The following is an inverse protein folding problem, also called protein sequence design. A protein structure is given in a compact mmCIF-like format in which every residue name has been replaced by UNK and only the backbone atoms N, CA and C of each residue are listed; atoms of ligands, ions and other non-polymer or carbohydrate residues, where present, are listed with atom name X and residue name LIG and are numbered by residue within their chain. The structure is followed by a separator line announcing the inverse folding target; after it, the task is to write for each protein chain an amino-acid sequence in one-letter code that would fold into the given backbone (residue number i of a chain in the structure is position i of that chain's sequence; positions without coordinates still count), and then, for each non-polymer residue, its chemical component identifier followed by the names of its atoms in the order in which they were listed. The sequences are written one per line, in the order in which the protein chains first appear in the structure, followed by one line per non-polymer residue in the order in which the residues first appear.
data_IF_427899771312
#
_entry.id   IF_427899771312
#
_cell.length_a   1.000
_cell.length_b   1.000
_cell.length_c   1.000
_cell.angle_alpha   90.00
_cell.angle_beta   90.00
_cell.angle_gamma   90.00
#
_symmetry.space_group_name_H-M   'P 1'
#
loop_
_entity.id
_entity.type
_entity.pdbx_description
1 polymer ?
#
# COMPACT_ATOMS: atom_id res chain seq x y z
N UNK A 1 2.57 16.33 64.32
CA UNK A 1 2.94 15.53 63.62
C UNK A 1 2.61 14.80 62.77
N UNK A 2 1.97 13.72 63.15
CA UNK A 2 1.02 12.48 62.29
C UNK A 2 0.52 13.18 61.18
N UNK A 3 -0.19 14.44 61.10
CA UNK A 3 -1.41 15.19 60.06
C UNK A 3 0.06 15.43 58.57
N UNK A 4 1.06 15.75 59.02
CA UNK A 4 2.36 16.61 58.41
C UNK A 4 2.87 14.25 57.43
N UNK A 5 3.53 14.13 58.08
CA UNK A 5 3.70 12.79 57.44
C UNK A 5 2.28 12.29 56.80
N UNK A 6 1.52 12.07 56.74
CA UNK A 6 0.33 11.39 56.11
C UNK A 6 -0.12 12.64 54.88
N UNK A 7 0.37 13.51 54.74
CA UNK A 7 0.30 14.99 53.69
C UNK A 7 1.60 14.33 53.29
N UNK A 8 2.84 14.71 53.44
CA UNK A 8 3.72 14.14 52.61
C UNK A 8 3.17 12.66 52.17
N UNK A 9 3.18 11.97 52.79
CA UNK A 9 2.96 10.00 52.26
C UNK A 9 1.79 10.52 51.31
N UNK A 10 0.93 11.06 51.39
CA UNK A 10 -0.25 11.38 50.06
C UNK A 10 0.83 12.21 48.70
N UNK A 11 1.11 12.71 49.11
CA UNK A 11 2.22 13.56 47.97
C UNK A 11 2.79 12.83 47.09
N UNK A 12 3.73 12.15 48.28
CA UNK A 12 4.74 11.28 47.19
C UNK A 12 3.94 10.05 46.86
N UNK A 13 2.80 9.17 46.99
CA UNK A 13 2.06 8.45 46.39
C UNK A 13 1.34 9.13 44.73
N UNK A 14 0.86 10.12 44.86
CA UNK A 14 -0.09 10.63 44.05
C UNK A 14 1.27 10.96 42.90
N UNK A 15 2.88 11.46 43.24
CA UNK A 15 4.28 11.19 42.50
C UNK A 15 4.40 9.79 42.00
N UNK A 16 4.48 9.35 42.31
CA UNK A 16 5.05 7.63 42.12
C UNK A 16 3.65 7.51 41.08
N UNK A 17 2.26 7.54 41.55
CA UNK A 17 1.39 7.01 40.58
C UNK A 17 1.05 8.02 39.21
N UNK A 18 1.50 9.36 39.44
CA UNK A 18 1.91 10.01 38.23
C UNK A 18 3.05 9.74 37.40
N UNK A 19 3.94 9.40 38.32
CA UNK A 19 5.08 9.12 37.22
C UNK A 19 4.72 7.63 36.45
N UNK A 20 4.05 6.87 36.92
CA UNK A 20 4.03 5.62 36.82
C UNK A 20 3.04 5.62 34.98
N UNK A 21 1.71 6.41 35.77
CA UNK A 21 0.77 6.93 34.38
C UNK A 21 1.51 7.32 33.24
N UNK A 22 2.79 8.12 33.77
CA UNK A 22 3.52 8.81 32.54
C UNK A 22 4.67 7.73 32.30
N UNK A 23 5.20 6.92 32.72
CA UNK A 23 5.80 5.42 32.03
C UNK A 23 4.84 5.11 31.25
N UNK A 24 3.64 4.52 31.86
CA UNK A 24 2.91 3.59 30.93
C UNK A 24 2.81 4.29 29.61
N UNK A 25 2.57 5.61 30.31
CA UNK A 25 1.47 6.38 28.36
C UNK A 25 3.18 6.34 27.65
N UNK A 26 4.01 6.67 28.36
CA UNK A 26 5.54 6.89 27.05
C UNK A 26 5.76 5.59 26.20
N UNK A 27 5.61 4.52 27.47
CA UNK A 27 6.28 3.20 26.70
C UNK A 27 5.13 2.59 25.97
N UNK A 28 4.08 3.03 25.79
CA UNK A 28 3.35 2.21 25.06
C UNK A 28 3.34 3.08 23.59
N UNK A 29 3.78 4.08 23.53
CA UNK A 29 4.33 5.27 22.38
C UNK A 29 5.14 4.26 21.54
N UNK A 30 6.04 4.70 22.46
CA UNK A 30 7.49 3.93 21.77
C UNK A 30 7.47 2.64 21.24
N UNK A 31 6.37 2.03 21.76
CA UNK A 31 6.38 0.49 21.30
C UNK A 31 5.39 0.66 20.18
N UNK A 32 4.29 1.00 20.17
CA UNK A 32 3.60 0.94 19.00
C UNK A 32 3.92 1.98 17.86
N UNK A 33 4.82 2.96 17.70
CA UNK A 33 5.81 3.51 17.08
C UNK A 33 6.81 2.36 16.34
N UNK A 34 7.54 1.45 17.09
CA UNK A 34 8.66 0.50 16.79
C UNK A 34 7.43 -0.44 15.80
N UNK A 35 6.68 -1.18 15.68
CA UNK A 35 6.01 -2.06 14.75
C UNK A 35 5.69 -1.36 13.72
N UNK A 36 5.03 -0.39 12.98
CA UNK A 36 4.59 0.21 12.03
C UNK A 36 6.17 0.94 11.74
N UNK A 37 6.99 1.30 12.32
CA UNK A 37 8.19 1.79 11.60
C UNK A 37 9.49 0.60 11.31
N UNK A 38 8.73 -0.36 12.06
CA UNK A 38 9.87 -1.44 11.52
C UNK A 38 9.75 -2.09 10.08
N UNK A 39 8.06 -1.95 10.20
CA UNK A 39 7.31 -2.65 9.13
C UNK A 39 7.73 -1.83 7.27
N UNK A 40 7.42 -0.76 7.97
CA UNK A 40 8.28 -0.01 7.01
C UNK A 40 9.35 0.44 6.54
N UNK A 41 10.33 -0.30 7.28
CA UNK A 41 11.58 -0.51 6.89
C UNK A 41 11.25 -1.58 6.22
N UNK A 42 11.24 -2.61 6.33
CA UNK A 42 11.13 -4.14 6.10
C UNK A 42 10.62 -4.11 4.34
N UNK A 43 9.45 -3.09 4.49
CA UNK A 43 9.06 -2.83 3.00
C UNK A 43 10.15 -2.17 2.39
N UNK A 44 10.43 -0.93 2.96
CA UNK A 44 11.78 -0.21 2.19
C UNK A 44 13.02 -1.33 1.20
N UNK A 45 13.57 -2.07 2.25
CA UNK A 45 14.65 -2.61 2.16
C UNK A 45 14.16 -3.45 1.14
N UNK A 46 13.21 -4.25 1.02
CA UNK A 46 12.39 -5.31 -0.09
C UNK A 46 12.14 -4.35 -1.17
N UNK A 47 11.58 -3.19 -1.42
CA UNK A 47 11.63 -2.65 -2.73
C UNK A 47 12.88 -2.20 -3.39
N UNK A 48 14.16 -1.92 -2.38
CA UNK A 48 15.24 -1.01 -2.67
C UNK A 48 16.08 -2.44 -3.02
N UNK A 49 15.88 -3.74 -2.63
CA UNK A 49 16.31 -4.62 -3.09
C UNK A 49 16.05 -5.44 -4.69
N UNK A 50 15.04 -4.49 -5.33
CA UNK A 50 14.40 -4.49 -6.45
C UNK A 50 15.33 -4.14 -7.46
N UNK A 51 16.11 -3.37 -7.29
CA UNK A 51 16.67 -2.08 -7.54
C UNK A 51 18.03 -2.24 -8.08
N UNK A 52 18.36 -2.20 -8.75
CA UNK A 52 20.29 -1.74 -9.27
C UNK A 52 20.48 -0.85 -8.62
N UNK A 53 21.95 -1.15 -8.26
CA UNK A 53 22.71 0.21 -7.32
C UNK A 53 22.94 1.05 -8.38
N UNK A 54 22.51 2.49 -8.19
CA UNK A 54 22.94 3.73 -8.66
C UNK A 54 22.15 4.78 -8.53
N UNK A 55 23.00 6.13 -8.57
CA UNK A 55 22.74 7.27 -8.16
C UNK A 55 21.15 7.56 -7.93
N UNK A 56 20.30 7.18 -9.25
CA UNK A 56 18.80 7.12 -8.99
C UNK A 56 18.28 6.63 -7.61
N UNK A 57 18.81 5.32 -7.08
CA UNK A 57 18.14 4.56 -6.29
C UNK A 57 18.19 5.55 -4.82
N UNK A 58 19.08 6.71 -4.84
CA UNK A 58 19.46 7.79 -3.52
C UNK A 58 18.21 8.56 -3.58
N UNK A 59 17.32 8.93 -4.95
CA UNK A 59 16.44 9.82 -5.10
C UNK A 59 15.29 9.31 -4.50
N UNK A 60 15.14 8.05 -4.84
CA UNK A 60 13.59 7.00 -4.67
C UNK A 60 13.92 6.73 -2.94
N UNK A 61 15.37 6.65 -2.61
CA UNK A 61 15.38 6.62 -0.82
C UNK A 61 14.63 7.93 -0.20
N UNK A 62 15.36 8.57 -0.69
CA UNK A 62 14.52 10.00 0.03
C UNK A 62 12.94 9.74 -0.04
N UNK A 63 12.33 9.94 -1.67
CA UNK A 63 11.01 9.77 -1.68
C UNK A 63 10.41 8.83 -0.54
N UNK A 64 11.21 7.73 -0.41
CA UNK A 64 10.37 6.71 0.58
C UNK A 64 10.61 7.08 1.84
N UNK A 65 11.89 8.34 1.96
CA UNK A 65 12.07 8.36 3.72
C UNK A 65 11.11 9.22 3.90
N UNK A 66 10.34 10.04 3.20
CA UNK A 66 9.58 11.73 3.40
C UNK A 66 8.54 10.46 3.56
N UNK A 67 7.99 9.48 2.71
CA UNK A 67 6.35 8.59 2.88
C UNK A 67 6.85 8.00 4.91
N UNK A 68 7.71 7.61 4.92
CA UNK A 68 8.20 6.76 6.13
C UNK A 68 8.04 7.98 7.47
N UNK A 69 8.49 9.07 7.27
CA UNK A 69 8.48 9.93 8.71
C UNK A 69 6.75 10.69 8.28
N UNK A 70 6.62 11.00 7.22
CA UNK A 70 4.76 11.27 7.48
C UNK A 70 4.18 10.06 7.95
N UNK A 71 4.38 8.76 7.09
CA UNK A 71 3.82 8.00 8.32
C UNK A 71 3.65 7.30 10.05
N UNK A 72 5.11 7.64 10.18
CA UNK A 72 5.76 7.96 11.37
C UNK A 72 4.72 8.80 12.72
N UNK A 73 4.59 10.09 11.66
CA UNK A 73 4.04 11.45 12.39
C UNK A 73 2.27 11.00 12.04
N UNK A 74 1.69 10.20 11.44
CA UNK A 74 0.55 9.90 10.75
C UNK A 74 -0.30 10.96 10.34
N UNK A 75 0.22 11.37 9.65
CA UNK A 75 0.05 12.66 8.38
C UNK A 75 -0.27 11.50 7.44
N UNK A 76 -0.06 10.45 7.32
CA UNK A 76 -0.86 9.49 6.14
C UNK A 76 -1.63 8.33 6.65
N UNK A 77 -3.35 8.77 6.14
CA UNK A 77 -4.06 7.82 6.43
C UNK A 77 -3.26 5.96 6.26
N UNK A 78 -4.06 5.40 7.13
CA UNK A 78 -3.96 4.12 7.26
C UNK A 78 -3.91 3.09 5.86
N UNK A 79 -4.77 3.32 5.31
CA UNK A 79 -5.71 2.82 3.81
C UNK A 79 -4.81 3.32 2.82
N UNK A 80 -3.82 4.21 2.74
CA UNK A 80 -2.87 4.34 2.18
C UNK A 80 -1.58 4.13 2.67
N UNK A 81 -1.23 3.69 3.76
CA UNK A 81 0.13 3.01 3.84
C UNK A 81 -0.17 1.34 3.44
N UNK A 82 -1.08 1.06 3.69
CA UNK A 82 -2.21 -0.39 3.32
C UNK A 82 -1.71 -0.73 1.38
N UNK A 83 -2.00 0.35 1.11
CA UNK A 83 -2.24 0.46 -0.90
C UNK A 83 -0.56 0.43 -0.83
N UNK A 84 0.26 1.48 -0.65
CA UNK A 84 1.58 1.38 -1.02
C UNK A 84 2.22 -0.08 -0.39
N UNK A 85 1.60 -0.25 1.09
CA UNK A 85 2.37 -2.11 1.34
C UNK A 85 1.88 -2.95 0.15
N UNK A 86 0.59 -2.94 -0.48
CA UNK A 86 0.01 -3.86 -1.30
C UNK A 86 0.93 -3.81 -2.54
N UNK A 87 1.10 -2.59 -2.78
CA UNK A 87 1.77 -2.42 -4.34
C UNK A 87 3.54 -2.83 -4.12
N UNK A 88 4.04 -2.35 -3.37
CA UNK A 88 5.05 -3.24 -3.17
C UNK A 88 5.36 -4.64 -3.00
N UNK A 89 4.28 -5.10 -2.38
CA UNK A 89 4.13 -6.87 -2.25
C UNK A 89 4.04 -7.41 -3.54
N UNK A 90 3.34 -7.07 -4.47
CA UNK A 90 2.45 -7.32 -5.82
C UNK A 90 3.61 -7.10 -6.61
N UNK A 91 4.63 -5.69 -6.92
CA UNK A 91 5.59 -5.97 -7.34
C UNK A 91 6.75 -6.70 -7.02
N UNK A 92 7.14 -7.17 -5.79
CA UNK A 92 7.80 -7.99 -5.50
C UNK A 92 7.89 -9.49 -5.75
N UNK A 93 6.30 -9.86 -6.06
CA UNK A 93 6.62 -11.23 -6.51
C UNK A 93 7.02 -11.19 -8.08
N UNK A 94 7.03 -10.01 -8.56
CA UNK A 94 8.13 -10.03 -10.08
C UNK A 94 8.97 -10.89 -9.75
N UNK A 95 9.11 -11.69 -10.88
CA UNK A 95 10.75 -12.17 -11.53
C UNK A 95 11.44 -11.05 -11.81
N UNK A 96 11.28 -9.90 -12.40
CA UNK A 96 11.93 -9.18 -13.37
C UNK A 96 12.50 -7.78 -11.79
N UNK A 97 13.76 -7.01 -12.15
CA UNK A 97 14.08 -6.31 -11.53
C UNK A 97 13.50 -4.69 -12.08
N UNK A 98 13.30 -4.34 -10.98
CA UNK A 98 12.57 -2.67 -11.41
C UNK A 98 13.92 -1.46 -11.78
N UNK A 99 13.40 -1.01 -12.55
CA UNK A 99 14.58 -0.03 -13.15
C UNK A 99 14.24 1.03 -11.84
N UNK A 100 14.76 2.42 -11.20
CA UNK A 100 14.58 3.38 -10.81
C UNK A 100 13.17 3.96 -10.49
N UNK A 101 12.56 4.24 -11.93
CA UNK A 101 11.69 5.05 -12.71
C UNK A 101 10.49 4.06 -12.68
N UNK A 102 10.23 3.07 -12.61
CA UNK A 102 9.54 1.83 -11.54
C UNK A 102 9.03 1.63 -11.05
N UNK A 103 9.87 1.85 -10.02
CA UNK A 103 9.63 1.98 -8.52
C UNK A 103 9.30 2.96 -7.71
N UNK A 104 9.94 4.46 -8.44
CA UNK A 104 9.13 5.99 -8.25
C UNK A 104 7.88 5.78 -8.40
N UNK A 105 7.52 5.35 -9.46
CA UNK A 105 6.14 5.15 -10.06
C UNK A 105 5.34 4.75 -9.90
N UNK A 106 5.74 3.48 -9.04
CA UNK A 106 4.83 2.15 -8.28
C UNK A 106 4.37 3.25 -6.81
N UNK A 107 5.47 3.77 -6.39
CA UNK A 107 5.57 5.04 -4.96
C UNK A 107 4.44 5.70 -5.17
N UNK A 108 4.75 6.84 -6.32
CA UNK A 108 3.95 7.66 -6.51
C UNK A 108 2.59 7.99 -6.55
N UNK A 109 2.27 6.63 -7.58
CA UNK A 109 0.65 6.21 -7.75
C UNK A 109 0.23 5.47 -6.81
N UNK A 110 0.77 4.84 -5.89
CA UNK A 110 0.41 4.24 -4.30
C UNK A 110 -0.09 5.56 -4.00
N UNK A 111 0.64 6.36 -3.80
CA UNK A 111 0.41 7.68 -2.87
C UNK A 111 -0.16 8.91 -3.43
N UNK A 112 -0.43 8.40 -4.50
CA UNK A 112 -1.71 9.73 -5.18
C UNK A 112 -3.29 8.75 -5.24
N UNK A 113 -3.31 7.26 -5.42
CA UNK A 113 -4.74 6.70 -5.34
C UNK A 113 -5.32 7.31 -3.95
N UNK A 114 -6.86 7.16 -4.62
CA UNK A 114 -7.64 7.71 -4.20
C UNK A 114 -7.81 7.49 -3.02
N UNK A 115 -8.49 7.67 -1.55
CA UNK A 115 -8.35 7.02 -0.25
C UNK A 115 -9.67 5.81 -0.76
N UNK A 116 -9.74 4.39 -0.83
CA UNK A 116 -10.90 3.75 -0.80
C UNK A 116 -11.95 4.33 0.12
N UNK A 117 -13.23 4.50 -0.73
CA UNK A 117 -14.06 4.91 -0.36
C UNK A 117 -14.70 3.96 0.63
N UNK A 118 -14.36 4.02 2.09
CA UNK A 118 -15.24 3.62 3.23
C UNK A 118 -17.18 3.67 2.63
N UNK A 119 -17.46 2.82 2.61
CA UNK A 119 -18.74 2.99 2.44
C UNK A 119 -19.52 3.45 3.13
N UNK A 120 -19.50 4.87 3.14
CA UNK A 120 -20.32 5.37 4.35
C UNK A 120 -22.21 5.11 4.25
N UNK A 121 -22.49 4.55 4.64
CA UNK A 121 -24.24 4.69 4.81
C UNK A 121 -24.74 5.42 4.74
N UNK A 122 -25.14 5.69 3.75
CA UNK A 122 -26.32 6.69 3.41
C UNK A 122 -26.08 8.18 3.87
N UNK A 123 -25.53 9.05 2.55
CA UNK A 123 -26.03 10.40 2.13
C UNK A 123 -25.73 11.07 0.96
N UNK A 124 -26.99 11.46 0.03
CA UNK A 124 -26.85 11.85 -1.21
C UNK A 124 -25.56 12.86 -1.18
N UNK A 125 -25.16 13.21 -2.65
CA UNK A 125 -23.97 14.22 -3.19
C UNK A 125 -24.54 15.42 -2.93
N UNK A 126 -23.90 16.04 -2.10
CA UNK A 126 -23.55 17.44 -1.87
C UNK A 126 -21.99 17.89 -2.72
N UNK A 127 -21.37 18.84 -3.58
CA UNK A 127 -20.61 19.48 -4.40
C UNK A 127 -19.72 19.56 -3.30
N UNK A 128 -18.72 18.80 -3.36
CA UNK A 128 -17.70 19.42 -2.67
C UNK A 128 -16.34 20.41 -3.35
N UNK A 129 -16.10 21.83 -2.40
CA UNK A 129 -15.39 22.71 -2.78
C UNK A 129 -13.98 21.79 -2.34
N UNK A 130 -12.64 21.93 -2.91
CA UNK A 130 -11.49 21.31 -2.95
C UNK A 130 -11.04 21.46 -0.74
N UNK A 131 -11.34 20.67 -0.01
CA UNK A 131 -11.16 20.70 1.13
C UNK A 131 -10.54 19.47 1.20
N UNK A 132 -9.25 19.56 1.48
CA UNK A 132 -8.00 18.74 2.14
C UNK A 132 -9.20 17.96 3.58
N UNK A 133 -9.56 16.99 2.98
CA UNK A 133 -10.25 16.18 4.04
C UNK A 133 -9.17 16.16 5.67
N UNK A 134 -9.32 16.64 6.37
CA UNK A 134 -9.26 16.63 7.73
C UNK A 134 -9.69 14.77 8.40
N UNK A 135 -8.45 14.13 7.76
CA UNK A 135 -8.93 12.85 7.87
C UNK A 135 -8.42 12.61 9.73
N UNK A 136 -9.69 12.01 10.35
CA UNK A 136 -9.55 12.09 12.17
C UNK A 136 -8.36 11.17 12.15
N UNK A 137 -7.21 11.90 13.46
CA UNK A 137 -5.91 11.17 13.40
C UNK A 137 -6.31 9.61 13.86
N UNK A 138 -6.13 8.56 13.14
CA UNK A 138 -6.28 7.44 13.19
C UNK A 138 -6.01 6.93 14.70
N UNK A 139 -6.80 6.80 15.42
CA UNK A 139 -6.30 5.69 16.75
C UNK A 139 -5.03 5.39 17.12
N UNK A 140 -4.70 5.15 18.23
CA UNK A 140 -3.56 4.47 18.30
C UNK A 140 -3.35 2.99 18.25
N UNK A 141 -4.67 2.71 18.61
CA UNK A 141 -5.11 0.73 18.56
C UNK A 141 -5.12 0.59 16.68
N UNK A 142 -5.49 1.22 15.70
CA UNK A 142 -5.67 1.14 14.39
C UNK A 142 -4.27 1.08 14.03
N UNK A 143 -3.57 2.15 14.26
CA UNK A 143 -2.23 2.23 13.97
C UNK A 143 -0.83 0.42 14.43
N UNK A 144 -1.62 0.19 15.49
CA UNK A 144 -0.70 -0.63 16.12
C UNK A 144 -1.32 -2.13 15.00
N UNK A 145 -2.66 -2.23 15.01
CA UNK A 145 -3.57 -3.15 14.07
C UNK A 145 -2.59 -3.34 12.49
N UNK A 146 -2.21 -1.81 11.93
CA UNK A 146 -2.19 -2.04 11.06
C UNK A 146 -0.32 -2.75 11.10
N UNK A 147 0.47 -2.17 11.77
CA UNK A 147 2.00 -2.23 11.65
C UNK A 147 1.88 -3.93 11.81
N UNK A 148 0.98 -4.66 12.50
CA UNK A 148 0.96 -6.20 13.07
C UNK A 148 0.73 -6.83 11.54
N UNK A 149 -0.36 -6.06 11.15
CA UNK A 149 -1.20 -6.51 9.68
C UNK A 149 0.23 -6.38 8.54
N UNK A 150 0.61 -5.69 8.02
CA UNK A 150 1.97 -5.42 7.29
C UNK A 150 3.26 -6.24 7.49
N UNK A 151 3.22 -6.28 8.89
CA UNK A 151 4.08 -7.45 9.29
C UNK A 151 4.24 -8.74 8.80
N UNK A 152 3.00 -8.97 8.99
CA UNK A 152 2.30 -10.10 8.66
C UNK A 152 2.17 -10.90 6.86
N UNK A 153 1.78 -9.76 6.64
CA UNK A 153 1.52 -9.78 4.85
C UNK A 153 2.70 -10.04 4.40
N UNK A 154 3.91 -9.42 4.62
CA UNK A 154 5.26 -9.53 4.37
C UNK A 154 5.75 -10.96 4.89
N UNK A 155 6.17 -10.96 5.76
CA UNK A 155 6.44 -12.49 6.40
C UNK A 155 5.51 -13.63 5.59
N UNK A 156 4.07 -13.74 5.49
CA UNK A 156 3.42 -14.37 4.20
C UNK A 156 4.16 -14.42 2.72
N UNK A 157 4.09 -13.71 2.80
CA UNK A 157 5.19 -13.53 1.25
C UNK A 157 6.04 -14.36 0.84
N UNK A 158 7.35 -13.72 2.06
CA UNK A 158 8.57 -14.55 2.25
C UNK A 158 8.03 -16.00 1.97
N UNK A 159 7.28 -16.27 2.96
CA UNK A 159 7.07 -18.00 3.60
C UNK A 159 6.66 -18.44 1.94
N UNK A 160 5.85 -17.71 1.27
CA UNK A 160 5.09 -18.30 -0.23
C UNK A 160 6.61 -18.48 -0.98
N UNK A 161 7.52 -17.42 -1.42
CA UNK A 161 8.06 -17.53 -1.99
C UNK A 161 9.13 -18.66 -1.49
N UNK A 162 9.26 -18.68 -0.26
CA UNK A 162 10.81 -19.91 0.27
C UNK A 162 9.41 -21.17 -0.51
N UNK A 163 8.65 -21.05 -0.36
CA UNK A 163 7.35 -22.80 -0.18
C UNK A 163 7.68 -23.01 -1.75
N UNK A 164 7.74 -21.84 -2.68
CA UNK A 164 7.87 -22.16 -4.07
C UNK A 164 8.66 -23.49 -5.10
N UNK A 165 8.06 -24.47 -5.60
CA UNK A 165 8.96 -25.58 -6.07
C UNK A 165 9.90 -24.72 -7.32
N UNK A 166 11.39 -24.96 -7.20
CA UNK A 166 12.61 -24.31 -8.12
C UNK A 166 12.02 -24.07 -9.25
N UNK A 167 11.05 -25.13 -10.40
CA UNK A 167 10.62 -24.91 -11.74
C UNK A 167 9.78 -23.81 -11.58
N UNK A 168 8.72 -23.74 -10.35
CA UNK A 168 7.78 -22.53 -10.29
C UNK A 168 8.39 -21.42 -10.10
N UNK A 169 9.36 -21.22 -9.51
CA UNK A 169 9.72 -20.21 -9.08
C UNK A 169 10.70 -19.61 -10.31
N UNK A 170 11.23 -20.51 -11.50
CA UNK A 170 11.88 -20.17 -12.75
C UNK A 170 10.63 -19.53 -13.55
N UNK A 171 9.16 -19.75 -13.45
CA UNK A 171 8.35 -19.97 -14.17
C UNK A 171 7.26 -18.42 -14.06
N UNK A 172 7.73 -17.69 -12.94
CA UNK A 172 6.85 -16.59 -12.48
C UNK A 172 5.34 -16.71 -12.23
N UNK A 173 4.89 -18.13 -11.44
CA UNK A 173 4.11 -18.40 -11.38
C UNK A 173 3.47 -17.77 -10.49
N UNK A 174 4.57 -17.31 -9.20
CA UNK A 174 3.83 -16.80 -8.05
C UNK A 174 3.10 -15.41 -8.03
N UNK A 175 3.60 -14.37 -8.91
CA UNK A 175 2.62 -13.05 -9.18
C UNK A 175 1.36 -13.34 -9.99
N UNK A 176 1.80 -14.61 -10.84
CA UNK A 176 0.00 -14.84 -11.24
C UNK A 176 -0.97 -15.26 -10.23
N UNK A 177 -0.12 -16.06 -8.77
CA UNK A 177 -1.22 -16.78 -8.26
C UNK A 177 -1.38 -16.17 -7.03
N UNK A 178 -0.88 -14.83 -6.43
CA UNK A 178 -0.75 -14.26 -5.39
C UNK A 178 -0.49 -12.50 -5.31
N UNK A 179 -1.72 -12.45 -5.15
CA UNK A 179 -2.51 -10.71 -5.12
C UNK A 179 -2.30 -10.10 -3.91
N UNK A 180 -2.07 -9.17 -3.19
CA UNK A 180 -2.16 -7.97 -2.46
C UNK A 180 -3.00 -6.91 -2.68
N UNK A 181 -4.52 -6.44 -1.81
CA UNK A 181 -5.33 -5.57 -2.40
C UNK A 181 -4.91 -4.82 -1.19
N UNK A 182 -6.01 -3.63 -1.11
CA UNK A 182 -5.85 -2.52 -0.26
C UNK A 182 -7.22 -1.90 0.07
N UNK A 183 -8.26 -2.44 -1.09
CA UNK A 183 -9.54 -1.73 -0.91
C UNK A 183 -10.65 -2.07 0.28
N UNK A 184 -10.29 -2.93 1.06
CA UNK A 184 -10.86 -2.95 1.72
C UNK A 184 -9.99 -3.27 3.31
N UNK A 185 -9.05 -2.66 3.37
CA UNK A 185 -8.05 -3.04 4.34
C UNK A 185 -6.93 -4.16 3.73
N UNK A 186 -5.50 -4.28 3.92
CA UNK A 186 -4.69 -5.03 3.15
C UNK A 186 -5.24 -6.48 3.22
N UNK A 187 -5.31 -7.08 1.99
CA UNK A 187 -6.20 -8.51 2.04
C UNK A 187 -4.94 -8.86 0.88
N UNK A 188 -4.53 -10.44 0.83
CA UNK A 188 -4.42 -11.34 -0.01
C UNK A 188 -5.14 -12.26 -0.63
N UNK A 189 -5.32 -12.26 -2.00
CA UNK A 189 -6.20 -13.84 -2.78
C UNK A 189 -4.97 -14.11 -3.32
N UNK A 190 -5.44 -15.51 -3.13
CA UNK A 190 -4.54 -16.65 -3.02
C UNK A 190 -5.28 -17.49 -4.89
N UNK A 191 -4.53 -18.09 -5.80
CA UNK A 191 -5.44 -18.82 -6.70
C UNK A 191 -5.30 -20.69 -6.11
N UNK A 192 -6.25 -21.00 -5.79
CA UNK A 192 -6.75 -22.33 -5.39
C UNK A 192 -5.62 -23.28 -6.34
N UNK A 193 -5.18 -23.22 -7.65
CA UNK A 193 -3.72 -24.30 -7.97
C UNK A 193 -2.71 -23.90 -7.21
N UNK A 194 -2.48 -22.74 -6.72
CA UNK A 194 -1.01 -22.29 -5.83
C UNK A 194 -0.55 -23.39 -5.10
N UNK A 195 -1.18 -24.44 -4.25
CA UNK A 195 -1.23 -25.64 -4.03
C UNK A 195 -0.09 -26.47 -5.11
N UNK A 196 -0.50 -26.71 -6.31
CA UNK A 196 0.30 -27.30 -6.96
C UNK A 196 1.93 -27.28 -6.96
N UNK A 197 2.02 -25.84 -7.39
CA UNK A 197 3.79 -25.04 -7.20
C UNK A 197 4.11 -24.85 -6.23
N UNK A 198 3.55 -25.39 -4.87
CA UNK A 198 4.76 -25.41 -3.75
C UNK A 198 5.18 -26.93 -3.23
N UNK A 199 5.88 -26.96 -2.30
CA UNK A 199 6.45 -27.70 -1.58
C UNK A 199 5.33 -28.35 -0.90
N UNK A 200 5.46 -29.81 -0.79
CA UNK A 200 4.15 -30.28 0.27
C UNK A 200 4.65 -30.17 1.67
N UNK A 201 6.04 -30.01 1.57
CA UNK A 201 6.26 -30.11 3.26
C UNK A 201 6.10 -28.59 3.62
N UNK A 202 6.48 -27.70 3.14
CA UNK A 202 6.30 -25.84 3.12
C UNK A 202 4.91 -26.10 3.18
N UNK A 203 4.40 -26.04 2.44
CA UNK A 203 2.45 -26.00 2.38
C UNK A 203 1.88 -26.45 3.87
N UNK A 204 2.35 -27.82 3.79
CA UNK A 204 1.84 -27.90 5.25
C UNK A 204 2.34 -27.32 6.73
N UNK A 205 3.43 -26.44 6.43
CA UNK A 205 3.99 -25.36 7.38
C UNK A 205 2.94 -24.16 7.69
N UNK A 206 2.84 -24.05 6.81
CA UNK A 206 1.85 -22.60 6.00
C UNK A 206 0.64 -23.06 6.25
N UNK A 207 -0.51 -23.93 5.89
CA UNK A 207 -1.99 -24.41 6.19
C UNK A 207 -2.48 -23.88 7.48
N UNK A 208 -1.36 -24.04 8.35
CA UNK A 208 -1.76 -23.35 9.48
C UNK A 208 -2.56 -22.05 9.35
N UNK A 209 -1.36 -21.33 8.64
CA UNK A 209 -1.55 -19.59 9.37
C UNK A 209 -2.66 -18.90 7.54
N UNK A 210 -2.46 -19.62 6.70
CA UNK A 210 -3.40 -19.73 5.75
C UNK A 210 -4.81 -19.91 5.92
N UNK A 211 -5.20 -20.61 6.97
CA UNK A 211 -6.57 -20.80 7.67
C UNK A 211 -6.77 -20.17 8.46
N UNK A 212 -5.55 -19.45 9.47
CA UNK A 212 -5.88 -18.63 10.35
C UNK A 212 -6.35 -16.99 9.25
N UNK A 213 -5.27 -16.53 8.52
CA UNK A 213 -5.95 -15.36 7.55
C UNK A 213 -7.22 -15.62 6.90
N UNK A 214 -7.61 -16.92 6.54
CA UNK A 214 -9.13 -17.09 5.83
C UNK A 214 -9.79 -17.00 7.36
N UNK A 215 -10.36 -17.36 8.41
CA UNK A 215 -10.99 -16.83 9.64
C UNK A 215 -10.92 -15.48 10.06
N UNK A 216 -9.70 -14.82 9.81
CA UNK A 216 -9.76 -13.12 9.91
C UNK A 216 -9.95 -12.76 8.93
N UNK A 217 -10.69 -13.04 7.48
CA UNK A 217 -11.28 -12.59 6.16
C UNK A 217 -10.17 -11.38 5.66
N UNK A 218 -8.93 -11.89 5.84
CA UNK A 218 -7.45 -11.38 5.19
C UNK A 218 -7.41 -12.44 4.34
N UNK A 219 -7.68 -13.57 3.48
CA UNK A 219 -7.13 -14.11 3.01
C UNK A 219 -7.94 -14.87 1.85
N UNK A 220 -8.25 -14.85 0.71
CA UNK A 220 -9.34 -14.89 -0.19
C UNK A 220 -9.02 -16.06 -1.52
N UNK A 221 -9.53 -17.33 -1.48
CA UNK A 221 -9.30 -18.54 -2.40
C UNK A 221 -9.86 -17.75 -4.06
N UNK A 222 -9.21 -17.86 -4.84
CA UNK A 222 -9.85 -17.40 -6.03
C UNK A 222 -9.38 -18.64 -7.08
N UNK A 223 -10.58 -18.96 -7.86
CA UNK A 223 -10.45 -20.05 -8.88
C UNK A 223 -9.28 -19.91 -10.64
N UNK A 224 -9.50 -18.83 -10.77
CA UNK A 224 -8.54 -18.44 -11.84
C UNK A 224 -8.08 -17.15 -11.86
N UNK A 225 -7.14 -16.40 -10.59
CA UNK A 225 -6.58 -15.42 -10.69
C UNK A 225 -5.83 -15.66 -10.90
N UNK A 226 -5.30 -15.81 -12.06
CA UNK A 226 -4.14 -15.53 -12.98
C UNK A 226 -5.28 -15.20 -13.86
N UNK A 227 -6.35 -15.44 -14.64
CA UNK A 227 -6.85 -14.93 -15.50
C UNK A 227 -7.44 -13.78 -15.12
N UNK A 228 -8.14 -13.31 -13.59
CA UNK A 228 -8.45 -11.37 -13.59
C UNK A 228 -7.35 -10.77 -13.52
N UNK A 229 -6.24 -11.59 -12.78
CA UNK A 229 -5.06 -10.07 -12.61
C UNK A 229 -5.11 -9.89 -14.50
N UNK A 230 -4.48 -10.80 -15.65
CA UNK A 230 -4.16 -10.36 -16.63
C UNK A 230 -5.24 -9.67 -18.02
N UNK A 231 -6.82 -9.78 -17.00
CA UNK A 231 -7.82 -9.16 -17.57
C UNK A 231 -7.27 -7.57 -17.19
N UNK A 232 -7.46 -7.27 -15.52
CA UNK A 232 -7.20 -5.58 -14.75
C UNK A 232 -5.84 -5.51 -15.21
N UNK A 233 -4.92 -5.89 -15.88
CA UNK A 233 -4.16 -5.56 -16.43
C UNK A 233 -3.64 -5.12 -17.81
N UNK A 234 -4.63 -5.71 -18.43
CA UNK A 234 -5.27 -5.55 -20.20
C UNK A 234 -5.93 -3.82 -19.92
N UNK A 235 -6.67 -3.85 -18.91
CA UNK A 235 -7.73 -3.01 -18.79
C UNK A 235 -7.02 -1.45 -18.36
N UNK A 236 -5.86 -1.73 -17.28
CA UNK A 236 -5.14 -0.59 -16.96
C UNK A 236 -3.90 -0.22 -17.72
N UNK A 237 -3.39 -1.50 -18.81
CA UNK A 237 -2.71 -0.77 -20.28
C UNK A 237 -3.36 -0.26 -20.95
N UNK A 238 -4.94 -0.55 -21.65
CA UNK A 238 -5.54 -0.22 -22.48
C UNK A 238 -6.06 1.50 -21.71
N UNK A 239 -6.28 1.77 -20.47
CA UNK A 239 -6.49 3.15 -19.46
C UNK A 239 -5.11 3.95 -19.97
N UNK A 240 -4.07 2.90 -19.75
CA UNK A 240 -2.94 4.02 -19.73
C UNK A 240 -2.53 4.41 -20.99
N UNK A 241 -2.34 3.42 -22.19
CA UNK A 241 -2.39 4.24 -22.85
C UNK A 241 -3.48 5.10 -23.94
N UNK A 242 -4.52 5.18 -23.61
CA UNK A 242 -5.74 6.25 -24.37
C UNK A 242 -5.17 7.80 -23.26
N UNK A 243 -4.49 7.58 -22.14
CA UNK A 243 -4.15 8.59 -21.04
C UNK A 243 -3.05 9.07 -21.95
N UNK A 244 -2.13 8.58 -22.35
CA UNK A 244 -0.46 9.02 -23.20
C UNK A 244 -1.07 9.97 -24.35
N UNK A 245 -2.02 9.41 -25.23
CA UNK A 245 -2.68 10.05 -26.35
C UNK A 245 -3.30 11.72 -25.87
N UNK A 246 -4.27 11.46 -25.19
CA UNK A 246 -4.49 12.65 -23.90
C UNK A 246 -3.62 13.66 -23.73
N UNK A 247 -3.04 13.01 -22.93
CA UNK A 247 -1.50 13.87 -22.17
C UNK A 247 -0.30 14.84 -23.62
N UNK A 248 -0.14 13.46 -24.85
CA UNK A 248 0.84 14.02 -25.77
C UNK A 248 -0.21 15.14 -26.78
N UNK A 249 -1.41 14.81 -26.28
CA UNK A 249 -2.22 16.32 -27.49
C UNK A 249 -1.91 17.14 -26.20
N UNK A 250 -2.30 17.44 -25.30
CA UNK A 250 -2.03 18.48 -24.05
C UNK A 250 -0.65 19.47 -23.91
N UNK A 251 0.34 18.14 -24.07
CA UNK A 251 1.77 18.46 -23.80
C UNK A 251 2.13 19.72 -24.88
N UNK A 252 1.69 19.85 -25.97
CA UNK A 252 1.12 20.84 -26.91
C UNK A 252 0.95 22.03 -26.82
N UNK A 253 0.22 21.92 -25.56
CA UNK A 253 -0.79 23.23 -25.23
C UNK A 253 -0.16 24.27 -23.59
N UNK A 254 0.45 22.98 -22.30
CA UNK A 254 0.27 23.83 -21.32
C UNK A 254 0.86 22.50 -20.64
N UNK A 255 1.93 23.25 -19.31
CA UNK A 255 2.08 23.84 -18.36
C UNK A 255 2.88 21.83 -17.53
N UNK A 256 4.16 22.11 -16.95
CA UNK A 256 5.44 21.27 -16.48
C UNK A 256 4.91 20.44 -15.57
N UNK A 257 4.17 21.03 -14.50
CA UNK A 257 3.79 20.34 -13.40
C UNK A 257 2.68 18.67 -13.10
N UNK A 258 1.77 18.95 -13.99
CA UNK A 258 0.83 17.86 -14.06
C UNK A 258 1.91 16.72 -15.04
N UNK A 259 2.86 17.08 -15.40
CA UNK A 259 3.42 16.16 -16.96
C UNK A 259 4.65 15.35 -15.52
N UNK A 260 4.85 15.60 -14.49
CA UNK A 260 5.60 14.83 -13.86
C UNK A 260 4.96 13.49 -13.10
N UNK A 261 3.82 13.84 -13.06
CA UNK A 261 3.04 12.67 -12.01
C UNK A 261 2.32 11.65 -13.44
N UNK A 262 2.17 12.06 -14.44
CA UNK A 262 1.62 11.69 -15.53
C UNK A 262 2.75 10.90 -16.61
N UNK A 263 4.38 11.53 -16.36
CA UNK A 263 5.33 10.93 -16.72
C UNK A 263 5.45 9.33 -15.83
N UNK A 264 5.02 9.35 -14.48
CA UNK A 264 5.27 8.71 -13.41
C UNK A 264 4.62 7.16 -14.22
N UNK A 265 3.50 7.64 -14.47
CA UNK A 265 1.94 6.93 -14.84
C UNK A 265 2.59 5.86 -16.35
N UNK A 266 3.87 6.89 -17.11
CA UNK A 266 3.86 5.67 -18.18
C UNK A 266 5.15 5.02 -18.23
N UNK A 267 5.78 4.86 -16.83
CA UNK A 267 6.65 3.26 -16.25
C UNK A 267 5.79 2.67 -16.03
N UNK A 268 4.81 2.67 -15.78
CA UNK A 268 3.81 1.46 -14.87
C UNK A 268 3.42 0.34 -16.25
N UNK A 269 3.54 0.96 -17.25
CA UNK A 269 3.16 0.25 -18.47
C UNK A 269 3.77 -0.65 -19.08
N UNK A 270 5.13 -0.68 -18.77
CA UNK A 270 6.18 -1.46 -18.62
C UNK A 270 6.66 -2.34 -17.47
N UNK A 271 5.43 -2.15 -16.43
CA UNK A 271 5.40 -3.37 -15.47
C UNK A 271 5.03 -4.70 -16.04
N UNK A 272 5.72 -5.70 -15.41
CA UNK A 272 4.83 -6.83 -15.97
C UNK A 272 4.13 -6.84 -14.93
N UNK A 273 3.53 -6.81 -14.13
CA UNK A 273 2.77 -6.97 -12.67
C UNK A 273 2.20 -5.57 -12.42
N UNK A 274 0.81 -4.97 -12.38
CA UNK A 274 0.56 -3.87 -11.95
C UNK A 274 0.20 -3.61 -9.97
N UNK A 275 0.54 -2.41 -9.95
CA UNK A 275 0.77 -2.21 -8.24
C UNK A 275 -0.99 -2.55 -7.42
N UNK A 276 -1.48 -2.22 -6.68
CA UNK A 276 -2.54 -2.33 -5.99
C UNK A 276 -3.18 -1.13 -6.06
N UNK A 277 -3.24 -0.88 -7.72
CA UNK A 277 -4.40 0.61 -7.89
C UNK A 277 -4.89 -0.12 -9.47
N UNK A 278 -6.19 -0.32 -9.28
CA UNK A 278 -6.59 -0.42 -10.57
C UNK A 278 -7.04 0.88 -11.92
N UNK A 279 -7.54 0.83 -12.63
CA UNK A 279 -7.61 1.64 -14.21
C UNK A 279 -8.67 2.93 -13.60
N UNK A 280 -10.37 2.75 -12.79
CA UNK A 280 -10.63 3.35 -12.30
C UNK A 280 -9.73 4.69 -11.00
N UNK A 281 -8.83 4.20 -10.24
CA UNK A 281 -7.90 5.14 -9.77
C UNK A 281 -6.94 6.11 -10.32
N UNK A 282 -6.18 4.90 -11.56
CA UNK A 282 -5.58 5.96 -12.28
C UNK A 282 -5.88 7.15 -13.25
N UNK A 283 -7.09 6.48 -13.53
CA UNK A 283 -8.25 7.76 -13.98
C UNK A 283 -8.38 9.29 -13.25
N UNK A 284 -8.82 8.58 -11.76
CA UNK A 284 -9.11 9.32 -10.80
C UNK A 284 -7.71 10.25 -10.49
N UNK A 285 -6.76 9.48 -10.70
CA UNK A 285 -5.35 10.65 -10.31
C UNK A 285 -5.32 11.43 -11.64
N UNK A 286 -4.97 11.06 -12.82
CA UNK A 286 -5.33 11.87 -13.93
C UNK A 286 -6.08 12.72 -14.10
N UNK A 287 -7.53 12.55 -13.51
CA UNK A 287 -8.26 13.83 -13.75
C UNK A 287 -8.56 14.81 -12.58
N UNK A 288 -7.31 14.40 -11.16
CA UNK A 288 -6.86 15.48 -10.37
C UNK A 288 -5.79 16.40 -11.09
N UNK A 289 -4.72 15.43 -11.58
CA UNK A 289 -3.43 15.76 -11.63
C UNK A 289 -3.97 17.25 -13.20
N UNK A 290 -4.74 17.05 -14.40
CA UNK A 290 -5.47 17.64 -15.05
C UNK A 290 -5.84 18.63 -14.41
N UNK A 291 -6.90 18.54 -13.56
CA UNK A 291 -7.57 19.58 -12.56
C UNK A 291 -6.63 20.62 -12.26
N UNK A 292 -5.77 20.62 -11.66
CA UNK A 292 -4.75 20.72 -10.72
C UNK A 292 -3.55 21.70 -11.30
N UNK A 293 -3.83 21.31 -13.26
CA UNK A 293 -3.07 22.46 -13.69
C UNK A 293 -4.24 23.18 -14.53
N UNK A 294 -5.19 23.33 -13.78
CA UNK A 294 -6.29 23.77 -14.77
C UNK A 294 -6.63 23.37 -15.76
N UNK A 295 -6.48 22.13 -16.53
CA UNK A 295 -7.18 21.60 -17.51
C UNK A 295 -8.03 21.10 -17.21
N UNK A 296 -9.31 20.88 -17.99
CA UNK A 296 -10.59 20.55 -18.28
C UNK A 296 -10.70 18.81 -18.39
N UNK A 297 -10.46 17.69 -17.95
CA UNK A 297 -10.78 16.63 -18.40
C UNK A 297 -11.60 16.71 -19.29
N UNK A 298 -11.56 15.32 -20.56
CA UNK A 298 -12.03 15.50 -21.73
C UNK A 298 -13.26 14.39 -20.99
N UNK A 299 -14.35 14.49 -21.49
CA UNK A 299 -15.71 13.42 -21.23
C UNK A 299 -15.28 11.83 -21.47
N UNK A 300 -15.02 10.82 -20.13
CA UNK A 300 -15.10 9.93 -20.90
C UNK A 300 -15.44 9.11 -22.30
N UNK A 301 -14.75 8.39 -22.92
CA UNK A 301 -15.49 7.60 -24.12
C UNK A 301 -16.41 6.81 -23.33
N UNK A 302 -18.01 6.49 -23.69
CA UNK A 302 -18.91 5.69 -23.11
C UNK A 302 -18.39 4.71 -23.09
N UNK A 303 -18.81 3.85 -22.06
CA UNK A 303 -18.08 2.51 -22.03
C UNK A 303 -19.59 2.07 -22.69
N UNK A 304 -19.29 1.33 -24.09
CA UNK A 304 -20.09 0.46 -25.05
C UNK A 304 -20.70 -0.59 -23.97
N UNK A 305 -21.33 -1.21 -23.51
CA UNK A 305 -22.18 -1.88 -22.99
C UNK A 305 -21.77 -3.34 -23.34
N UNK A 306 -20.56 -4.08 -23.66
CA UNK A 306 -20.75 -5.59 -24.17
C UNK A 306 -21.21 -6.53 -23.58
#
# INVERSE_FOLDING_TARGET
MWEIFRKIGFFIVVLIISAGIYLVFYAEKDVQQSVVETSLNLMGDKLFAMIPDGPKKSQLAELYGDFKQRAAERDVPPEQVETVAASILNVTNSTTSLTPEQAESVLRVALSAPEPLALAEGELPSIPKPSIPKTKPAEPEEWKALGERLKSMFELNEKLHAAMKEEAAKQRELAKQVRFQAKEGLRVALDSNLKAHLDEKEFKKLSKELKQLERENVLHWHKNLAEEIEHEMAQVHEEMASLQEELQQLKNEHTMKALKELESLKELRHLEHVPAVDADSIRKIVERSLKEAGISPSEPPEKKQL
#
